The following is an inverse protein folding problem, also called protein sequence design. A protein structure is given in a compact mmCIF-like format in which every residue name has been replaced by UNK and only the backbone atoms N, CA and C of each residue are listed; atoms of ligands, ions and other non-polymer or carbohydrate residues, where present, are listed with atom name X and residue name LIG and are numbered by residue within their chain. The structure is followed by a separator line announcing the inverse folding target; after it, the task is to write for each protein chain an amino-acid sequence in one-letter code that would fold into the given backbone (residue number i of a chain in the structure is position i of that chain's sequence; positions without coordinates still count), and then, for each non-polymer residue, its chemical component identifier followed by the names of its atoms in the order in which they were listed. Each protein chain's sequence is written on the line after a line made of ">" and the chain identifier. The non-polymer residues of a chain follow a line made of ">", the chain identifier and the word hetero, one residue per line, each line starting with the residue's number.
data_IF_240328187561
#
_entry.id   IF_240328187561
#
_cell.length_a   1.000
_cell.length_b   1.000
_cell.length_c   1.000
_cell.angle_alpha   90.00
_cell.angle_beta   90.00
_cell.angle_gamma   90.00
#
_symmetry.space_group_name_H-M   'P 1'
#
loop_
_entity.id
_entity.type
_entity.pdbx_description
1 polymer ?
#
# COMPACT_ATOMS: atom_id res chain seq x y z
N UNK A 1 63.04 88.08 -49.02
CA UNK A 1 63.04 87.27 -50.33
C UNK A 1 61.93 87.32 -50.88
N UNK A 2 61.52 87.68 -52.55
CA UNK A 2 60.43 87.50 -52.71
C UNK A 2 59.62 86.43 -53.33
N UNK A 3 58.54 86.34 -53.02
CA UNK A 3 57.82 84.88 -52.86
C UNK A 3 56.86 85.04 -54.82
N UNK A 4 57.01 84.08 -54.51
CA UNK A 4 55.80 83.75 -56.30
C UNK A 4 54.54 83.92 -55.83
N UNK A 5 53.72 84.90 -56.56
CA UNK A 5 52.39 85.03 -56.17
C UNK A 5 51.39 83.92 -56.85
N UNK A 6 51.26 83.31 -56.36
CA UNK A 6 49.96 81.92 -56.66
C UNK A 6 48.50 82.48 -57.17
N UNK A 7 48.15 82.23 -57.56
CA UNK A 7 46.70 82.37 -58.14
C UNK A 7 45.99 81.13 -58.45
N UNK A 8 45.10 81.19 -57.93
CA UNK A 8 43.43 79.85 -57.53
C UNK A 8 43.13 79.61 -59.09
N UNK A 9 44.16 79.22 -59.94
CA UNK A 9 43.64 78.94 -61.50
C UNK A 9 43.79 77.70 -62.00
N UNK A 10 43.11 77.01 -62.34
CA UNK A 10 44.22 75.60 -63.17
C UNK A 10 44.64 76.51 -64.66
N UNK A 11 45.70 76.11 -64.79
CA UNK A 11 47.05 76.02 -65.55
C UNK A 11 46.95 74.58 -66.45
N UNK A 12 46.18 75.18 -68.16
CA UNK A 12 46.55 73.98 -69.01
C UNK A 12 47.37 73.82 -69.24
N UNK A 13 48.81 74.05 -69.31
CA UNK A 13 49.90 73.11 -69.21
C UNK A 13 51.07 73.90 -68.73
N UNK A 14 52.28 73.33 -68.38
CA UNK A 14 53.11 73.74 -67.83
C UNK A 14 54.27 74.31 -68.64
N UNK A 15 54.59 75.51 -68.95
CA UNK A 15 55.27 75.54 -69.79
C UNK A 15 56.59 74.98 -70.38
N UNK A 16 57.67 74.97 -71.34
CA UNK A 16 59.06 73.97 -70.96
C UNK A 16 59.50 75.44 -71.46
N UNK A 17 61.19 75.42 -70.34
CA UNK A 17 62.22 76.36 -71.15
C UNK A 17 62.69 75.59 -72.12
N UNK A 18 62.85 76.66 -73.53
CA UNK A 18 63.64 76.60 -74.36
C UNK A 18 64.91 77.03 -74.82
N UNK A 19 65.69 76.11 -75.36
CA UNK A 19 66.82 76.46 -75.25
C UNK A 19 67.28 78.51 -76.03
N UNK A 20 66.29 78.90 -76.35
CA UNK A 20 66.27 79.85 -76.86
C UNK A 20 65.33 81.19 -75.93
N UNK A 21 65.14 81.00 -74.70
CA UNK A 21 64.65 81.24 -73.90
C UNK A 21 65.46 82.62 -73.27
N UNK A 22 65.58 83.70 -72.68
CA UNK A 22 65.94 84.49 -72.01
C UNK A 22 66.48 83.90 -69.79
N UNK A 23 67.63 83.98 -69.87
CA UNK A 23 67.20 84.27 -68.34
C UNK A 23 66.93 85.49 -67.77
N UNK A 24 65.71 85.15 -67.19
CA UNK A 24 65.07 86.60 -66.88
C UNK A 24 64.17 86.00 -65.68
N UNK A 25 64.73 86.51 -64.73
CA UNK A 25 64.17 85.86 -63.42
C UNK A 25 62.85 87.20 -62.55
N UNK A 26 62.04 87.65 -61.69
CA UNK A 26 61.41 88.42 -61.63
C UNK A 26 59.62 87.59 -61.89
N UNK A 27 58.43 88.23 -61.27
CA UNK A 27 57.29 87.56 -61.17
C UNK A 27 56.65 87.36 -62.65
N UNK A 28 57.70 87.97 -63.68
CA UNK A 28 57.14 87.76 -64.83
C UNK A 28 57.85 87.61 -65.88
N UNK A 29 59.30 86.81 -65.31
CA UNK A 29 60.66 86.52 -65.91
C UNK A 29 59.73 84.84 -66.38
N UNK A 30 60.37 84.78 -67.88
CA UNK A 30 60.68 82.65 -68.50
C UNK A 30 60.78 82.18 -67.33
N UNK A 31 61.87 82.15 -66.67
CA UNK A 31 62.48 81.10 -65.36
C UNK A 31 61.62 80.73 -64.26
N UNK A 32 60.61 81.77 -64.09
CA UNK A 32 59.67 81.30 -62.82
C UNK A 32 58.24 81.20 -63.59
N UNK A 33 58.53 80.92 -64.98
CA UNK A 33 56.94 81.02 -65.55
C UNK A 33 56.37 79.36 -64.96
N UNK A 34 57.50 78.23 -65.59
CA UNK A 34 57.30 76.61 -64.97
C UNK A 34 56.80 76.54 -63.27
N UNK A 35 57.20 77.27 -62.64
CA UNK A 35 56.69 77.45 -61.34
C UNK A 35 55.93 77.59 -60.75
N UNK A 36 55.60 79.05 -61.22
CA UNK A 36 54.15 79.83 -61.07
C UNK A 36 53.30 79.02 -61.85
N UNK A 37 52.91 78.78 -63.09
CA UNK A 37 52.38 77.56 -63.50
C UNK A 37 51.46 76.24 -62.49
N UNK A 38 52.76 75.58 -61.95
CA UNK A 38 52.99 74.32 -61.50
C UNK A 38 52.14 74.79 -59.92
N UNK A 39 52.92 76.22 -59.17
CA UNK A 39 51.81 76.16 -58.06
C UNK A 39 50.76 77.16 -58.32
N UNK A 40 50.22 77.14 -59.11
CA UNK A 40 48.83 78.04 -59.12
C UNK A 40 47.75 76.39 -59.51
N UNK A 41 48.39 75.45 -60.13
CA UNK A 41 47.80 74.39 -60.30
C UNK A 41 47.27 73.67 -59.05
N UNK A 42 48.61 73.96 -58.40
CA UNK A 42 48.60 73.28 -57.01
C UNK A 42 47.42 73.75 -55.67
N UNK A 43 47.51 74.94 -56.01
CA UNK A 43 46.28 75.84 -54.94
C UNK A 43 45.60 75.73 -55.42
N UNK A 44 44.86 75.57 -56.72
CA UNK A 44 43.83 75.26 -57.21
C UNK A 44 42.91 73.82 -57.01
N UNK A 45 43.86 72.78 -57.21
CA UNK A 45 43.90 71.73 -56.43
C UNK A 45 43.97 71.46 -55.16
N UNK A 46 44.80 71.76 -53.82
CA UNK A 46 44.52 72.25 -52.66
C UNK A 46 43.17 72.51 -52.56
N UNK A 47 42.72 73.68 -53.11
CA UNK A 47 41.04 74.52 -52.96
C UNK A 47 40.64 72.92 -52.52
N UNK A 48 40.11 72.74 -54.17
CA UNK A 48 39.38 71.48 -54.15
C UNK A 48 39.19 70.21 -53.36
N UNK A 49 40.48 69.74 -52.85
CA UNK A 49 40.40 68.58 -51.82
C UNK A 49 40.22 69.39 -50.36
N UNK A 50 40.23 70.49 -50.16
CA UNK A 50 40.33 71.31 -48.83
C UNK A 50 38.45 71.67 -48.67
N UNK A 51 38.04 71.95 -50.06
CA UNK A 51 36.72 72.10 -50.46
C UNK A 51 35.60 70.69 -50.02
N UNK A 52 36.62 69.84 -51.06
CA UNK A 52 35.54 68.11 -50.60
C UNK A 52 36.05 67.65 -49.35
N UNK A 53 36.62 67.60 -48.73
CA UNK A 53 37.00 67.02 -47.07
C UNK A 53 36.38 68.09 -46.47
N UNK A 54 35.85 69.51 -46.68
CA UNK A 54 35.17 70.26 -46.07
C UNK A 54 33.73 69.83 -46.34
N UNK A 55 33.58 69.48 -46.96
CA UNK A 55 31.48 68.65 -47.54
C UNK A 55 31.51 67.51 -46.58
N UNK A 56 32.64 66.17 -46.43
CA UNK A 56 32.49 65.44 -46.30
C UNK A 56 32.30 65.42 -44.61
N UNK A 57 33.17 66.39 -44.08
CA UNK A 57 33.52 66.80 -42.58
C UNK A 57 32.06 67.15 -42.34
N UNK A 58 31.59 68.26 -43.08
CA UNK A 58 29.86 68.66 -43.13
C UNK A 58 28.93 67.94 -43.18
N UNK A 59 29.00 66.82 -43.46
CA UNK A 59 28.40 65.36 -43.93
C UNK A 59 28.21 64.65 -42.33
N UNK A 60 29.80 64.09 -42.37
CA UNK A 60 29.93 63.06 -41.17
C UNK A 60 29.44 63.62 -39.78
N UNK A 61 29.32 65.00 -39.83
CA UNK A 61 29.25 66.11 -38.12
C UNK A 61 27.76 66.35 -37.98
N UNK A 62 27.04 66.14 -39.78
CA UNK A 62 25.61 66.71 -39.57
C UNK A 62 24.92 65.38 -38.78
N UNK A 63 24.01 66.20 -37.72
CA UNK A 63 23.71 65.35 -36.87
C UNK A 63 22.21 64.23 -37.60
N UNK A 64 21.86 64.56 -38.66
CA UNK A 64 20.43 63.59 -39.52
C UNK A 64 21.50 63.91 -40.94
N UNK A 65 22.90 63.19 -41.34
CA UNK A 65 22.79 63.57 -43.04
C UNK A 65 21.92 63.22 -44.01
N UNK A 66 20.93 62.25 -43.49
CA UNK A 66 19.96 61.59 -44.27
C UNK A 66 18.40 61.23 -43.73
N UNK A 67 18.25 62.90 -44.03
CA UNK A 67 16.62 62.88 -43.37
C UNK A 67 15.83 62.61 -43.97
N UNK A 68 15.66 61.51 -45.04
CA UNK A 68 14.70 61.05 -45.39
C UNK A 68 14.31 59.56 -44.82
N UNK A 69 15.40 58.97 -43.99
CA UNK A 69 14.93 57.61 -43.34
C UNK A 69 15.32 58.19 -41.78
N UNK A 70 13.76 57.64 -41.14
CA UNK A 70 13.52 57.46 -39.52
C UNK A 70 15.35 57.54 -38.84
N UNK A 71 15.57 58.22 -37.93
CA UNK A 71 16.50 58.22 -37.04
C UNK A 71 16.36 56.60 -36.26
N UNK A 72 17.72 56.27 -35.52
CA UNK A 72 16.92 55.80 -34.09
C UNK A 72 16.15 56.12 -33.47
N UNK A 73 16.83 57.32 -33.14
CA UNK A 73 16.11 57.70 -31.84
C UNK A 73 14.47 58.31 -32.54
N UNK A 74 14.42 58.63 -33.52
CA UNK A 74 12.50 58.37 -33.70
C UNK A 74 12.09 56.91 -33.61
N UNK A 75 12.95 56.00 -34.11
CA UNK A 75 12.47 54.66 -33.83
C UNK A 75 11.95 54.51 -32.72
N UNK A 76 12.83 54.52 -31.74
CA UNK A 76 13.12 54.17 -29.86
C UNK A 76 11.32 55.35 -29.97
N UNK A 77 11.63 56.14 -29.79
CA UNK A 77 10.49 57.32 -29.63
C UNK A 77 9.15 56.59 -30.19
N UNK A 78 9.26 56.72 -31.53
CA UNK A 78 7.58 55.39 -32.26
C UNK A 78 7.08 53.98 -31.32
N UNK A 79 8.23 53.85 -30.83
CA UNK A 79 8.11 52.22 -29.86
C UNK A 79 7.72 52.30 -28.46
N UNK A 80 8.32 53.38 -27.99
CA UNK A 80 7.98 53.90 -26.79
C UNK A 80 6.68 54.62 -26.79
N UNK A 81 6.17 55.23 -28.03
CA UNK A 81 4.76 55.83 -27.78
C UNK A 81 3.78 54.55 -28.62
N UNK A 82 4.29 53.57 -29.12
CA UNK A 82 3.06 52.28 -28.91
C UNK A 82 3.35 51.96 -27.70
N UNK A 83 4.27 51.65 -27.15
CA UNK A 83 3.85 50.69 -25.45
C UNK A 83 3.47 52.18 -24.40
N UNK A 84 3.29 53.11 -24.74
CA UNK A 84 3.04 54.34 -23.96
C UNK A 84 1.29 54.31 -23.82
N UNK A 85 1.09 54.10 -24.86
CA UNK A 85 -0.27 53.95 -25.59
C UNK A 85 -1.58 52.77 -24.63
N UNK A 86 -0.97 52.10 -24.09
CA UNK A 86 -1.51 50.88 -23.57
C UNK A 86 -0.45 50.08 -22.37
N UNK A 87 0.21 50.79 -21.48
CA UNK A 87 1.05 50.18 -20.35
C UNK A 87 0.42 49.13 -19.75
N UNK A 88 -1.07 49.19 -19.36
CA UNK A 88 -1.87 48.57 -18.07
C UNK A 88 -1.95 47.43 -18.99
N UNK A 89 -2.35 47.41 -20.92
CA UNK A 89 -2.38 46.11 -21.32
C UNK A 89 -1.29 45.21 -21.54
N UNK A 90 -0.75 46.08 -21.80
CA UNK A 90 0.78 45.26 -21.43
C UNK A 90 0.91 44.64 -20.03
N UNK A 91 0.68 44.92 -19.36
CA UNK A 91 0.97 44.67 -17.70
C UNK A 91 0.10 43.28 -18.09
N UNK A 92 -1.16 43.78 -18.50
CA UNK A 92 -2.13 42.31 -18.40
C UNK A 92 -2.01 41.12 -19.09
N UNK A 93 -0.92 42.08 -20.40
CA UNK A 93 -0.80 40.53 -21.13
C UNK A 93 1.01 39.59 -20.17
N UNK A 94 1.17 40.08 -19.71
CA UNK A 94 2.20 40.01 -19.05
C UNK A 94 2.05 38.74 -18.14
N UNK A 95 0.93 39.12 -17.14
CA UNK A 95 0.44 38.42 -16.22
C UNK A 95 -0.25 37.52 -16.73
N UNK A 96 -1.17 37.87 -17.82
CA UNK A 96 -1.65 36.45 -18.53
C UNK A 96 -0.44 35.54 -18.77
N UNK A 97 0.46 35.97 -19.50
CA UNK A 97 1.56 35.03 -19.78
C UNK A 97 1.87 34.13 -19.13
N UNK A 98 2.50 34.45 -17.61
CA UNK A 98 3.05 34.17 -16.58
C UNK A 98 1.87 33.17 -16.24
N UNK A 99 0.26 33.81 -16.18
CA UNK A 99 -0.47 32.59 -15.23
C UNK A 99 -0.26 31.55 -16.25
N UNK A 100 -0.29 31.09 -17.40
CA UNK A 100 -0.23 30.24 -18.27
C UNK A 100 1.27 29.58 -18.08
N UNK A 101 2.19 30.14 -17.58
CA UNK A 101 3.40 29.19 -17.51
C UNK A 101 4.59 29.42 -18.46
N UNK A 102 4.11 30.81 -19.43
CA UNK A 102 4.68 31.06 -20.40
C UNK A 102 4.81 29.83 -21.93
N UNK A 103 3.56 28.67 -21.99
CA UNK A 103 3.71 27.68 -22.61
C UNK A 103 2.83 27.92 -23.81
N UNK A 104 3.77 27.91 -25.34
CA UNK A 104 3.35 28.10 -25.86
C UNK A 104 1.87 27.00 -26.70
N UNK A 105 1.96 26.17 -25.84
CA UNK A 105 1.40 25.28 -26.30
C UNK A 105 0.51 24.70 -25.03
N UNK A 106 -0.40 25.73 -23.98
CA UNK A 106 -0.81 25.20 -23.10
C UNK A 106 -2.47 24.31 -23.57
N UNK A 107 -3.18 24.85 -24.46
CA UNK A 107 -4.10 24.26 -25.03
C UNK A 107 -3.91 22.37 -24.95
N UNK A 108 -2.57 22.31 -25.52
CA UNK A 108 -2.30 21.04 -25.71
C UNK A 108 -1.75 20.19 -24.60
N UNK A 109 -0.94 20.91 -23.59
CA UNK A 109 -0.39 20.75 -22.42
C UNK A 109 -1.78 20.51 -21.59
N UNK A 110 -2.66 21.25 -21.44
CA UNK A 110 -3.33 20.86 -20.82
C UNK A 110 -4.63 19.52 -20.78
N UNK A 111 -4.90 19.68 -22.18
CA UNK A 111 -5.66 18.45 -22.78
C UNK A 111 -4.79 17.29 -22.44
N UNK A 112 -3.30 16.96 -22.43
CA UNK A 112 -2.46 15.92 -22.48
C UNK A 112 -2.78 15.05 -20.75
N UNK A 113 -2.49 16.26 -20.08
CA UNK A 113 -3.08 16.03 -18.62
C UNK A 113 -4.17 15.66 -18.27
N UNK A 114 -5.51 16.40 -18.74
CA UNK A 114 -6.44 15.88 -18.56
C UNK A 114 -6.87 14.24 -19.04
N UNK A 115 -5.98 13.95 -20.65
CA UNK A 115 -6.29 12.58 -20.99
C UNK A 115 -5.77 11.65 -20.32
N UNK A 116 -4.70 11.82 -19.32
CA UNK A 116 -4.37 11.10 -18.12
C UNK A 116 -5.18 10.90 -17.02
N UNK A 117 -6.46 11.85 -16.55
CA UNK A 117 -7.22 10.97 -15.62
C UNK A 117 -8.35 10.01 -16.43
N UNK A 118 -8.78 8.90 -15.25
CA UNK A 118 -9.35 7.76 -15.55
C UNK A 118 -10.97 8.69 -15.57
N UNK A 119 -11.65 7.86 -16.96
CA UNK A 119 -12.89 8.87 -17.50
C UNK A 119 -14.14 8.27 -16.07
N UNK A 120 -14.94 8.98 -15.73
CA UNK A 120 -15.97 9.40 -14.74
C UNK A 120 -16.75 7.64 -14.88
N UNK A 121 -17.34 7.22 -15.88
CA UNK A 121 -18.23 6.22 -16.54
C UNK A 121 -17.47 4.91 -16.85
N UNK A 122 -17.28 3.82 -16.21
CA UNK A 122 -16.66 2.79 -16.39
C UNK A 122 -15.23 2.96 -17.20
N UNK A 123 -14.42 3.57 -16.27
CA UNK A 123 -12.61 3.55 -16.47
C UNK A 123 -11.94 2.05 -17.03
N UNK A 124 -11.39 1.84 -17.64
CA UNK A 124 -10.44 0.70 -17.77
C UNK A 124 -9.04 1.17 -17.11
N UNK A 125 -8.60 0.60 -16.11
CA UNK A 125 -7.90 0.62 -15.60
C UNK A 125 -6.21 -0.05 -16.40
N UNK A 126 -5.22 0.84 -16.71
CA UNK A 126 -4.26 0.22 -17.24
C UNK A 126 -2.67 -0.29 -16.02
N UNK A 127 -2.00 -1.24 -16.42
CA UNK A 127 -0.83 -0.99 -15.51
C UNK A 127 -0.79 -2.19 -14.22
N UNK A 128 -0.10 -1.63 -13.25
CA UNK A 128 -0.64 -1.95 -11.73
C UNK A 128 -1.53 -1.10 -10.84
N UNK A 129 -2.63 -1.05 -10.93
CA UNK A 129 -3.77 -0.13 -9.99
C UNK A 129 -2.90 -0.23 -8.60
N UNK A 130 -3.69 0.92 -7.97
CA UNK A 130 -3.44 1.34 -6.38
C UNK A 130 -3.97 1.52 -6.12
N UNK A 131 -4.80 0.47 -5.22
CA UNK A 131 -5.69 0.92 -4.06
C UNK A 131 -5.54 0.79 -2.74
N UNK A 132 -5.62 1.45 -1.82
CA UNK A 132 -5.91 0.87 0.01
C UNK A 132 -6.88 -0.34 0.17
N UNK A 133 -6.14 -1.53 0.40
CA UNK A 133 -6.41 -2.79 0.50
C UNK A 133 -7.62 -2.47 1.83
N UNK A 134 -8.81 -2.54 1.56
CA UNK A 134 -9.96 -2.94 2.66
C UNK A 134 -9.83 -3.73 3.58
N UNK A 135 -10.24 -3.39 5.25
CA UNK A 135 -10.16 -3.94 6.24
C UNK A 135 -10.72 -5.49 5.86
N UNK A 136 -10.58 -6.52 6.78
CA UNK A 136 -11.64 -7.81 6.50
C UNK A 136 -12.67 -7.53 7.15
N UNK A 137 -13.80 -8.12 6.11
CA UNK A 137 -15.20 -7.80 6.39
C UNK A 137 -15.83 -6.95 6.08
N UNK A 138 -15.16 -5.51 5.34
CA UNK A 138 -15.76 -4.50 4.63
C UNK A 138 -16.91 -5.05 3.21
N UNK A 139 -17.71 -4.30 3.67
CA UNK A 139 -18.86 -4.91 2.58
C UNK A 139 -19.52 -3.54 2.06
N UNK A 140 -18.54 -2.15 2.09
CA UNK A 140 -19.01 -0.86 1.59
C UNK A 140 -18.51 -1.54 -0.24
N UNK A 141 -18.69 0.15 -1.23
CA UNK A 141 -18.82 0.23 -2.24
C UNK A 141 -17.51 0.14 -2.86
N UNK A 142 -16.29 -0.15 -1.84
CA UNK A 142 -14.49 0.67 -2.39
C UNK A 142 -14.28 -0.86 -3.20
N UNK A 143 -13.00 -0.81 -4.04
CA UNK A 143 -12.81 -1.44 -4.49
C UNK A 143 -11.83 -2.56 -3.95
N UNK A 144 -12.27 -3.61 -4.46
CA UNK A 144 -11.45 -4.54 -3.92
C UNK A 144 -10.27 -5.17 -4.26
N UNK A 145 -8.96 -4.60 -3.33
CA UNK A 145 -7.61 -5.55 -3.47
C UNK A 145 -7.90 -6.78 -3.97
N UNK A 146 -6.87 -7.75 -4.64
CA UNK A 146 -6.31 -9.28 -4.61
C UNK A 146 -5.64 -9.47 -3.37
N UNK A 147 -5.48 -8.78 -2.87
CA UNK A 147 -5.20 -9.30 -0.86
C UNK A 147 -6.78 -9.51 -0.45
N UNK A 148 -7.41 -8.62 -0.65
CA UNK A 148 -8.71 -8.73 0.36
C UNK A 148 -9.89 -9.93 -0.07
N UNK A 149 -9.40 -9.93 -1.94
CA UNK A 149 -10.05 -10.85 -2.16
C UNK A 149 -9.69 -12.53 -1.95
N UNK A 150 -8.51 -12.55 -1.91
CA UNK A 150 -7.15 -14.10 -1.74
C UNK A 150 -7.49 -13.75 0.34
N UNK A 151 -7.75 -13.20 1.07
CA UNK A 151 -7.71 -12.89 2.32
C UNK A 151 -9.93 -13.56 2.24
N UNK A 152 -10.82 -13.08 1.74
CA UNK A 152 -11.98 -13.24 1.69
C UNK A 152 -12.22 -14.97 1.04
N UNK A 153 -11.23 -15.67 0.17
CA UNK A 153 -12.16 -16.68 -0.75
C UNK A 153 -11.20 -17.73 0.45
N UNK A 154 -11.21 -17.82 1.21
CA UNK A 154 -11.03 -18.78 2.48
C UNK A 154 -9.32 -19.23 2.61
N UNK A 155 -8.23 -18.51 1.86
CA UNK A 155 -7.31 -18.88 2.11
C UNK A 155 -6.69 -17.90 3.79
N UNK A 156 -6.08 -18.50 4.46
CA UNK A 156 -5.82 -18.01 5.38
C UNK A 156 -4.56 -16.76 5.35
N UNK A 157 -5.39 -15.52 5.76
CA UNK A 157 -4.34 -14.52 6.01
C UNK A 157 -2.48 -14.60 6.28
N UNK A 158 -2.04 -16.11 7.50
CA UNK A 158 -1.52 -16.16 7.54
C UNK A 158 -1.13 -18.16 8.27
N UNK A 159 -0.32 -18.24 8.49
CA UNK A 159 -0.23 -20.00 9.10
C UNK A 159 1.20 -19.60 9.66
N UNK A 160 0.54 -20.06 11.13
CA UNK A 160 1.94 -20.10 12.62
C UNK A 160 1.82 -21.41 13.06
N UNK A 161 3.03 -22.22 13.14
CA UNK A 161 3.56 -23.44 13.34
C UNK A 161 4.16 -23.01 15.27
N UNK A 162 3.01 -23.19 16.45
CA UNK A 162 3.33 -23.59 17.57
C UNK A 162 4.27 -24.42 18.19
N UNK A 163 5.61 -24.15 18.13
CA UNK A 163 6.39 -25.46 19.16
C UNK A 163 6.33 -25.63 20.60
N UNK A 164 5.26 -24.59 20.73
CA UNK A 164 4.87 -25.44 22.74
C UNK A 164 5.42 -23.67 23.14
N UNK A 165 4.82 -23.01 22.59
CA UNK A 165 5.30 -21.13 23.41
C UNK A 165 3.79 -21.08 24.16
N UNK A 166 3.33 -20.96 24.86
CA UNK A 166 2.07 -20.04 25.86
C UNK A 166 2.27 -18.64 24.57
N UNK A 167 0.66 -18.36 24.17
CA UNK A 167 0.41 -17.40 23.11
C UNK A 167 -1.00 -16.64 23.55
N UNK A 168 -0.65 -15.29 23.45
CA UNK A 168 -1.66 -14.40 23.38
C UNK A 168 -1.81 -13.89 21.95
N UNK A 169 -3.24 -14.30 21.80
CA UNK A 169 -3.57 -13.72 20.30
C UNK A 169 -4.35 -12.64 20.21
N UNK A 170 -3.95 -11.93 19.05
CA UNK A 170 -4.74 -10.50 19.01
C UNK A 170 -5.27 -10.32 17.98
N UNK A 171 -6.60 -9.73 17.52
CA UNK A 171 -7.31 -9.22 16.73
C UNK A 171 -6.59 -9.24 15.19
N UNK A 172 -5.53 -8.92 14.85
CA UNK A 172 -5.13 -8.51 13.71
C UNK A 172 -5.07 -10.35 13.22
N UNK A 173 -4.98 -11.02 13.84
CA UNK A 173 -4.61 -12.77 13.60
C UNK A 173 -5.94 -12.91 13.17
N UNK A 174 -7.16 -12.81 13.00
CA UNK A 174 -8.73 -13.08 12.46
C UNK A 174 -7.96 -13.80 11.57
N UNK A 175 -8.43 -15.01 10.86
CA UNK A 175 -8.71 -15.44 9.42
C UNK A 175 -7.22 -16.02 9.30
N UNK A 176 -5.85 -16.57 10.28
CA UNK A 176 -4.63 -16.88 10.68
C UNK A 176 -5.35 -17.98 10.56
N UNK A 177 -4.45 -19.55 10.58
CA UNK A 177 -4.21 -20.88 10.86
C UNK A 177 -3.10 -21.09 11.70
N UNK A 178 -3.80 -22.10 12.58
CA UNK A 178 -2.13 -22.02 13.47
C UNK A 178 -2.19 -23.90 13.93
N UNK A 179 -0.90 -24.24 13.84
CA UNK A 179 -0.45 -25.88 14.02
C UNK A 179 -0.47 -25.57 15.30
N UNK A 180 -0.51 -26.31 16.77
CA UNK A 180 0.21 -26.68 17.51
C UNK A 180 0.78 -28.13 17.36
N UNK A 181 2.19 -27.96 17.86
CA UNK A 181 2.73 -29.16 17.95
C UNK A 181 3.75 -29.18 18.95
N UNK A 182 3.66 -28.47 19.64
CA UNK A 182 4.37 -28.53 21.15
C UNK A 182 3.05 -27.90 22.17
N UNK A 183 3.37 -28.70 23.43
CA UNK A 183 2.18 -28.38 24.30
C UNK A 183 2.43 -26.74 24.64
N UNK A 184 1.34 -26.06 24.68
CA UNK A 184 1.30 -24.79 25.46
C UNK A 184 -0.53 -24.29 25.83
N UNK A 185 -0.09 -23.00 26.37
CA UNK A 185 -1.35 -22.53 26.73
C UNK A 185 -1.83 -21.12 25.48
N UNK A 186 -3.28 -21.21 25.29
CA UNK A 186 -3.25 -20.42 23.99
C UNK A 186 -4.39 -19.03 24.98
N UNK A 187 -4.29 -18.00 24.83
CA UNK A 187 -4.99 -17.12 25.52
C UNK A 187 -5.82 -16.51 24.06
N UNK A 188 -7.18 -16.63 23.79
CA UNK A 188 -8.25 -16.19 22.83
C UNK A 188 -8.02 -14.48 22.97
N UNK A 189 -8.05 -13.63 21.88
CA UNK A 189 -8.45 -12.20 21.87
C UNK A 189 -9.60 -12.12 22.51
N UNK A 190 -9.63 -10.81 22.58
CA UNK A 190 -10.96 -10.28 23.03
C UNK A 190 -12.22 -10.59 21.83
N UNK A 191 -13.59 -10.73 22.24
CA UNK A 191 -14.68 -10.82 21.08
C UNK A 191 -14.92 -8.86 20.65
N UNK A 192 -14.70 -8.23 21.59
CA UNK A 192 -14.89 -6.76 21.41
C UNK A 192 -13.82 -5.69 20.59
N UNK A 193 -14.66 -5.42 19.57
CA UNK A 193 -14.10 -5.05 18.31
C UNK A 193 -13.90 -6.30 17.38
N UNK A 194 -14.09 -6.98 17.51
CA UNK A 194 -14.35 -8.22 16.28
C UNK A 194 -15.30 -8.30 15.86
N UNK A 195 -15.43 -8.10 14.77
CA UNK A 195 -16.77 -8.51 13.39
C UNK A 195 -16.90 -9.74 13.76
N UNK A 196 -18.57 -10.06 13.57
CA UNK A 196 -19.11 -11.37 13.60
C UNK A 196 -18.52 -12.06 12.50
N UNK A 197 -18.46 -13.33 12.70
CA UNK A 197 -17.65 -14.36 11.33
C UNK A 197 -16.60 -14.58 11.32
N UNK A 198 -15.50 -13.49 12.49
CA UNK A 198 -13.80 -13.47 12.61
C UNK A 198 -13.89 -14.48 12.92
N UNK A 199 -12.79 -15.73 12.53
CA UNK A 199 -12.58 -16.84 13.36
C UNK A 199 -11.25 -17.31 12.84
N UNK A 200 -10.57 -18.20 13.56
CA UNK A 200 -9.42 -18.58 13.92
C UNK A 200 -9.00 -20.16 13.72
N UNK A 201 -8.47 -20.52 12.96
CA UNK A 201 -8.48 -22.10 12.70
C UNK A 201 -7.30 -22.77 13.35
N UNK A 202 -7.22 -23.94 13.89
CA UNK A 202 -6.31 -24.51 14.57
C UNK A 202 -6.30 -25.86 13.87
N UNK A 203 -5.04 -26.31 14.40
CA UNK A 203 -4.34 -28.10 13.58
C UNK A 203 -3.95 -28.23 15.29
N UNK A 204 -4.19 -29.07 16.44
CA UNK A 204 -4.04 -29.97 17.21
C UNK A 204 -3.03 -30.68 17.44
N UNK A 205 -1.68 -30.87 17.12
CA UNK A 205 -0.82 -31.86 16.81
C UNK A 205 -0.08 -32.60 18.10
N UNK A 206 -0.52 -31.31 19.65
CA UNK A 206 0.07 -31.46 20.82
C UNK A 206 -1.25 -30.95 22.03
N UNK A 207 -0.72 -31.20 23.40
CA UNK A 207 -1.81 -30.55 24.39
C UNK A 207 -1.72 -29.21 24.66
N UNK A 208 -2.63 -29.04 24.24
CA UNK A 208 -2.89 -27.21 24.48
C UNK A 208 -4.36 -26.62 25.37
N UNK A 209 -4.26 -25.86 25.97
CA UNK A 209 -5.49 -24.89 26.87
C UNK A 209 -5.53 -23.84 26.24
N UNK A 210 -6.95 -23.61 25.81
CA UNK A 210 -7.53 -22.35 25.21
C UNK A 210 -8.55 -21.32 25.94
N UNK A 211 -7.76 -20.35 26.61
CA UNK A 211 -8.40 -19.43 27.55
C UNK A 211 -9.11 -18.43 27.01
N UNK A 212 -10.02 -17.60 26.99
CA UNK A 212 -11.05 -16.72 27.26
C UNK A 212 -10.17 -15.22 27.91
N UNK A 213 -10.43 -14.24 27.47
CA UNK A 213 -10.02 -13.44 28.30
C UNK A 213 -11.27 -12.34 28.70
N UNK A 214 -11.73 -11.56 30.05
CA UNK A 214 -12.57 -11.13 30.08
C UNK A 214 -13.93 -11.77 30.15
N UNK A 215 -15.36 -10.93 29.87
CA UNK A 215 -16.47 -12.04 29.64
C UNK A 215 -16.60 -12.64 28.70
N UNK A 216 -15.44 -13.32 27.60
CA UNK A 216 -15.79 -14.04 26.90
C UNK A 216 -16.12 -15.68 27.04
N UNK A 217 -16.83 -15.57 26.01
CA UNK A 217 -17.22 -17.61 26.55
C UNK A 217 -17.23 -18.76 25.21
N UNK A 218 -16.96 -19.39 25.56
CA UNK A 218 -17.05 -20.60 25.08
C UNK A 218 -17.88 -21.51 24.85
N UNK A 219 -18.79 -21.49 23.60
CA UNK A 219 -19.85 -22.55 22.79
C UNK A 219 -19.71 -23.69 22.33
N UNK A 220 -20.11 -25.05 22.49
CA UNK A 220 -20.46 -26.15 21.82
C UNK A 220 -21.53 -26.04 20.74
N UNK A 221 -22.07 -26.42 19.63
CA UNK A 221 -22.88 -26.94 19.21
C UNK A 221 -24.35 -27.66 19.94
N UNK A 222 -23.19 -28.74 20.87
CA UNK A 222 -24.06 -29.58 21.36
C UNK A 222 -24.82 -28.94 23.01
N UNK A 223 -24.81 -27.92 23.12
CA UNK A 223 -25.81 -27.16 23.68
C UNK A 223 -25.26 -27.79 25.68
N UNK A 224 -24.04 -27.66 25.55
CA UNK A 224 -23.19 -28.08 27.00
C UNK A 224 -23.28 -26.06 27.19
N UNK A 225 -23.02 -25.75 28.72
CA UNK A 225 -22.61 -24.88 29.48
C UNK A 225 -21.22 -24.01 28.58
N UNK A 226 -21.55 -22.88 29.02
CA UNK A 226 -20.46 -21.82 28.57
C UNK A 226 -19.08 -21.98 29.08
N UNK A 227 -18.05 -22.31 28.89
CA UNK A 227 -17.01 -22.10 29.32
C UNK A 227 -15.79 -20.96 29.16
N UNK A 228 -15.24 -20.60 30.18
CA UNK A 228 -14.18 -19.58 29.85
C UNK A 228 -12.83 -20.19 29.45
N UNK A 229 -12.63 -21.90 29.26
CA UNK A 229 -11.11 -22.67 28.96
C UNK A 229 -12.14 -23.63 28.51
N UNK A 230 -10.98 -23.98 27.32
CA UNK A 230 -11.33 -25.31 26.41
C UNK A 230 -10.08 -25.66 25.87
N UNK A 231 -10.46 -27.58 26.11
CA UNK A 231 -9.37 -27.98 25.74
C UNK A 231 -9.37 -29.05 24.92
N UNK A 232 -9.09 -28.69 23.41
CA UNK A 232 -9.23 -29.90 22.55
C UNK A 232 -8.88 -30.87 22.67
N UNK A 233 -9.06 -31.85 21.80
CA UNK A 233 -8.18 -33.48 22.18
C UNK A 233 -7.01 -33.38 21.03
N UNK A 234 -6.40 -33.47 21.29
CA UNK A 234 -4.64 -34.05 19.88
C UNK A 234 -5.09 -34.81 18.86
N UNK A 235 -4.84 -33.81 18.09
CA UNK A 235 -4.81 -34.50 16.33
C UNK A 235 -5.98 -34.10 15.93
N UNK A 236 -7.25 -32.91 16.63
CA UNK A 236 -7.60 -32.59 16.16
C UNK A 236 -7.73 -31.26 15.44
N UNK A 237 -8.75 -30.85 13.99
CA UNK A 237 -8.91 -29.37 13.67
C UNK A 237 -10.05 -29.55 14.09
N UNK A 238 -10.14 -27.85 14.43
CA UNK A 238 -11.43 -26.82 14.71
C UNK A 238 -11.12 -25.43 14.28
N UNK A 239 -12.35 -25.01 14.16
CA UNK A 239 -12.59 -22.91 13.95
C UNK A 239 -13.09 -22.46 15.03
N UNK A 240 -12.57 -21.69 15.57
CA UNK A 240 -13.19 -20.59 16.39
C UNK A 240 -13.45 -19.52 15.17
N UNK A 241 -15.26 -19.29 15.70
CA UNK A 241 -15.71 -18.31 15.21
C UNK A 241 -16.50 -17.23 16.19
N UNK A 242 -16.46 -15.80 15.81
CA UNK A 242 -17.32 -15.19 16.78
C UNK A 242 -18.50 -14.87 16.25
N UNK A 243 -19.29 -15.51 17.29
CA UNK A 243 -20.74 -15.22 17.08
C UNK A 243 -22.00 -14.42 17.19
N UNK A 244 -21.20 -13.72 18.77
CA UNK A 244 -22.11 -12.36 19.46
C UNK A 244 -21.19 -11.77 20.24
N UNK A 245 -21.35 -11.12 20.67
CA UNK A 245 -20.53 -10.42 21.93
C UNK A 245 -20.41 -11.18 23.12
N UNK A 246 -19.34 -11.29 23.74
CA UNK A 246 -18.81 -12.71 23.99
C UNK A 246 -18.78 -13.65 23.90
N UNK A 247 -18.86 -14.33 22.62
CA UNK A 247 -19.31 -15.80 22.20
C UNK A 247 -18.50 -16.16 21.08
N UNK A 248 -17.61 -17.22 21.22
CA UNK A 248 -16.89 -18.17 20.75
C UNK A 248 -17.60 -19.16 20.26
N UNK A 249 -18.29 -20.02 18.90
CA UNK A 249 -18.30 -20.99 18.94
C UNK A 249 -17.65 -21.86 18.33
N UNK A 250 -17.10 -22.94 18.96
CA UNK A 250 -16.25 -23.97 18.15
C UNK A 250 -16.53 -24.79 17.01
N UNK A 251 -16.61 -24.96 16.05
CA UNK A 251 -16.91 -25.63 14.45
C UNK A 251 -15.34 -26.62 14.60
N UNK A 252 -15.91 -28.02 15.01
CA UNK A 252 -14.95 -29.14 15.10
C UNK A 252 -15.47 -29.56 13.52
N UNK A 253 -13.85 -29.79 12.90
CA UNK A 253 -14.08 -30.52 11.65
C UNK A 253 -13.79 -32.22 11.35
N UNK A 254 -15.16 -32.22 12.15
CA UNK A 254 -15.45 -33.65 11.90
C UNK A 254 -15.00 -34.77 13.38
N UNK A 255 -14.41 -34.26 14.31
CA UNK A 255 -13.82 -35.40 15.40
C UNK A 255 -15.24 -35.07 16.38
N UNK A 256 -16.11 -36.36 16.59
CA UNK A 256 -16.76 -35.49 17.71
C UNK A 256 -15.95 -35.68 19.01
N UNK A 257 -17.04 -35.12 20.25
CA UNK A 257 -16.25 -34.90 21.59
C UNK A 257 -15.75 -36.04 22.48
N UNK A 258 -14.72 -35.82 22.88
CA UNK A 258 -14.04 -36.85 23.67
C UNK A 258 -13.48 -36.57 24.77
N UNK A 259 -13.65 -37.43 26.08
CA UNK A 259 -13.04 -37.29 27.14
C UNK A 259 -12.35 -38.54 27.58
N UNK A 260 -10.94 -38.03 27.30
CA UNK A 260 -9.60 -39.29 27.86
C UNK A 260 -9.33 -39.48 28.97
N UNK A 261 -10.00 -39.85 29.99
CA UNK A 261 -9.44 -40.11 31.32
C UNK A 261 -10.33 -41.17 31.63
N UNK A 262 -9.41 -41.84 33.11
CA UNK A 262 -10.24 -42.93 33.59
C UNK A 262 -11.40 -43.16 33.43
N UNK A 263 -12.42 -42.31 33.74
CA UNK A 263 -14.27 -42.19 33.60
C UNK A 263 -14.31 -41.82 32.06
N UNK A 264 -14.24 -42.10 30.83
CA UNK A 264 -14.28 -40.87 29.79
C UNK A 264 -15.29 -41.66 28.94
N UNK A 265 -15.01 -40.59 27.80
CA UNK A 265 -16.27 -40.75 26.51
C UNK A 265 -16.09 -40.36 24.96
N UNK A 266 -16.01 -40.76 24.02
CA UNK A 266 -16.05 -40.12 22.79
C UNK A 266 -17.83 -40.25 22.00
N UNK A 267 -17.83 -39.28 21.82
CA UNK A 267 -19.14 -38.79 20.77
C UNK A 267 -18.40 -38.72 19.49
N UNK A 268 -19.09 -39.64 18.87
CA UNK A 268 -18.88 -39.85 17.51
C UNK A 268 -19.88 -38.81 16.56
N UNK A 269 -19.54 -38.25 15.08
CA UNK A 269 -20.11 -37.09 14.60
C UNK A 269 -21.32 -37.51 14.00
N UNK A 270 -21.76 -39.20 14.08
CA UNK A 270 -22.94 -39.91 13.87
C UNK A 270 -23.75 -39.85 14.88
N UNK A 271 -23.79 -39.35 16.04
CA UNK A 271 -24.34 -38.81 17.46
C UNK A 271 -24.39 -40.06 18.22
N UNK A 272 -23.74 -41.74 18.04
CA UNK A 272 -23.03 -42.56 18.97
C UNK A 272 -22.19 -42.23 19.81
N UNK A 273 -22.47 -42.47 21.30
CA UNK A 273 -21.86 -42.08 22.32
C UNK A 273 -21.43 -43.62 22.73
N UNK A 274 -19.77 -43.51 23.03
CA UNK A 274 -19.40 -44.64 23.47
C UNK A 274 -18.82 -44.04 24.70
N UNK A 275 -18.81 -44.77 25.93
CA UNK A 275 -18.60 -44.18 27.67
C UNK A 275 -17.45 -45.27 28.10
N UNK A 276 -17.04 -45.24 28.61
CA UNK A 276 -15.99 -45.86 30.13
C UNK A 276 -15.44 -45.34 31.20
N UNK A 277 -15.61 -46.51 32.28
CA UNK A 277 -15.36 -45.97 33.32
C UNK A 277 -14.86 -47.38 34.32
N UNK A 278 -14.59 -47.28 35.71
CA UNK A 278 -14.18 -47.56 36.32
C UNK A 278 -15.79 -48.46 37.23
N UNK A 279 -16.02 -49.29 37.96
CA UNK A 279 -16.95 -49.76 38.83
C UNK A 279 -16.02 -50.12 40.24
N UNK A 280 -16.75 -49.56 41.00
CA UNK A 280 -16.31 -49.30 42.38
C UNK A 280 -16.16 -50.74 43.15
N UNK A 281 -15.93 -51.05 44.28
CA UNK A 281 -15.63 -52.08 45.36
C UNK A 281 -17.33 -52.24 45.74
N UNK A 282 -17.60 -53.42 45.49
CA UNK A 282 -19.12 -53.80 45.83
C UNK A 282 -19.00 -55.20 46.91
N UNK A 283 -19.65 -55.03 47.76
CA UNK A 283 -19.19 -55.83 49.41
C UNK A 283 -20.12 -57.16 48.65
N UNK A 284 -19.92 -58.00 49.42
CA UNK A 284 -20.35 -59.31 48.88
C UNK A 284 -22.02 -59.28 49.14
N UNK A 285 -23.13 -59.88 48.07
CA UNK A 285 -24.48 -59.15 48.24
C UNK A 285 -24.69 -58.11 48.02
N UNK A 286 -24.61 -57.20 48.05
CA UNK A 286 -24.59 -55.43 47.43
C UNK A 286 -24.47 -55.67 46.29
N UNK A 287 -24.89 -53.84 46.07
CA UNK A 287 -24.75 -53.10 44.41
C UNK A 287 -24.13 -51.80 44.86
N UNK A 288 -23.79 -51.45 43.62
CA UNK A 288 -23.65 -49.37 43.62
C UNK A 288 -24.03 -49.09 42.80
N UNK A 289 -24.40 -47.77 42.81
CA UNK A 289 -24.62 -46.91 41.21
C UNK A 289 -23.37 -46.05 41.05
N UNK A 290 -23.66 -46.59 39.32
CA UNK A 290 -22.04 -45.80 38.65
C UNK A 290 -22.68 -44.78 37.58
N UNK A 291 -22.45 -43.43 37.79
CA UNK A 291 -22.69 -42.51 36.63
C UNK A 291 -21.76 -42.61 35.62
N UNK A 292 -22.36 -42.54 34.09
CA UNK A 292 -21.64 -42.34 33.03
C UNK A 292 -20.69 -40.92 33.51
N UNK A 293 -19.75 -40.82 32.54
CA UNK A 293 -19.21 -39.67 32.85
C UNK A 293 -19.93 -38.84 31.86
N UNK A 294 -21.16 -38.98 30.90
CA UNK A 294 -22.31 -38.12 30.72
C UNK A 294 -23.52 -38.50 30.84
N UNK A 295 -24.53 -38.09 30.75
CA UNK A 295 -25.63 -38.66 29.84
C UNK A 295 -26.11 -39.10 28.48
N UNK A 296 -26.22 -40.20 27.83
CA UNK A 296 -27.25 -40.58 27.17
C UNK A 296 -27.90 -39.61 26.59
N UNK A 297 -28.14 -38.47 25.61
CA UNK A 297 -29.33 -37.67 25.62
C UNK A 297 -30.58 -38.43 24.88
N UNK A 298 -30.70 -39.69 24.29
CA UNK A 298 -31.88 -40.40 23.88
C UNK A 298 -31.66 -41.86 24.81
N UNK A 299 -31.06 -42.23 24.98
CA UNK A 299 -30.46 -43.83 25.18
C UNK A 299 -29.34 -44.28 25.15
N UNK A 300 -30.15 -45.43 26.25
CA UNK A 300 -28.39 -46.42 26.85
C UNK A 300 -28.35 -47.38 25.43
N UNK A 301 -27.80 -47.76 24.53
CA UNK A 301 -28.00 -48.90 23.51
C UNK A 301 -27.69 -50.25 24.30
N UNK A 302 -26.74 -50.19 24.91
CA UNK A 302 -25.83 -51.49 25.36
C UNK A 302 -24.28 -51.03 26.56
N UNK A 303 -24.23 -52.18 27.78
CA UNK A 303 -23.36 -52.01 28.43
C UNK A 303 -22.84 -53.28 28.85
N UNK A 304 -21.44 -53.34 28.92
CA UNK A 304 -20.61 -54.44 29.68
C UNK A 304 -19.78 -54.12 30.84
N UNK A 305 -19.36 -54.79 31.12
CA UNK A 305 -18.54 -54.96 32.25
C UNK A 305 -18.08 -55.81 32.55
N UNK A 306 -16.74 -55.92 32.90
CA UNK A 306 -14.76 -56.77 33.03
C UNK A 306 -14.51 -56.54 34.24
N UNK A 307 -14.44 -57.79 34.95
CA UNK A 307 -13.61 -58.06 35.84
C UNK A 307 -12.05 -57.86 35.76
N UNK A 308 -11.74 -57.00 36.75
CA UNK A 308 -9.93 -56.88 36.77
C UNK A 308 -9.43 -55.74 35.64
N UNK A 309 -10.08 -55.03 35.60
CA UNK A 309 -9.20 -54.19 34.60
C UNK A 309 -8.49 -53.22 35.62
N UNK A 310 -8.04 -52.91 36.32
CA UNK A 310 -7.39 -51.90 37.38
C UNK A 310 -6.88 -52.54 38.30
N UNK A 311 -6.94 -53.62 38.56
CA UNK A 311 -5.55 -54.97 39.66
C UNK A 311 -5.89 -56.31 39.51
N UNK A 312 -4.93 -56.78 39.62
CA UNK A 312 -4.87 -58.55 39.47
C UNK A 312 -5.34 -59.05 40.48
N UNK A 313 -6.06 -59.93 40.17
CA UNK A 313 -7.21 -60.49 40.72
C UNK A 313 -8.75 -60.17 41.31
N UNK A 314 -9.22 -59.17 40.65
CA UNK A 314 -10.27 -59.02 41.14
C UNK A 314 -11.30 -60.06 40.76
N UNK A 315 -12.69 -60.03 40.78
CA UNK A 315 -13.46 -61.31 40.85
C UNK A 315 -14.30 -60.29 39.66
N UNK A 316 -15.23 -61.42 39.04
CA UNK A 316 -16.17 -60.67 37.81
C UNK A 316 -17.28 -60.08 38.55
N UNK A 317 -17.61 -58.80 37.87
CA UNK A 317 -19.05 -58.34 38.68
C UNK A 317 -19.95 -59.57 38.05
N UNK A 318 -21.18 -59.87 39.10
CA UNK A 318 -21.82 -60.66 38.89
C UNK A 318 -23.21 -60.04 38.12
N UNK A 319 -23.38 -58.46 37.61
CA UNK A 319 -24.21 -58.54 36.79
C UNK A 319 -24.59 -56.99 36.97
N UNK A 320 -24.97 -56.83 35.90
CA UNK A 320 -25.30 -54.82 35.28
C UNK A 320 -26.60 -55.24 35.15
N UNK A 321 -27.35 -54.03 35.84
CA UNK A 321 -28.36 -53.41 35.27
C UNK A 321 -28.89 -52.18 34.97
N UNK A 322 -29.14 -51.56 33.62
CA UNK A 322 -29.15 -50.05 33.65
C UNK A 322 -30.58 -49.58 34.25
N UNK A 323 -31.74 -50.75 34.03
CA UNK A 323 -32.99 -50.53 34.13
C UNK A 323 -33.18 -50.76 35.26
N UNK A 324 -33.14 -50.88 36.42
CA UNK A 324 -33.18 -50.83 37.76
C UNK A 324 -33.18 -49.75 38.30
N UNK A 325 -31.92 -48.57 37.60
CA UNK A 325 -32.57 -46.93 38.14
C UNK A 325 -33.30 -46.34 37.60
N UNK A 326 -33.80 -45.51 37.95
CA UNK A 326 -34.33 -44.02 37.47
C UNK A 326 -34.59 -43.68 36.43
N UNK A 327 -32.93 -43.47 36.46
CA UNK A 327 -32.43 -42.97 35.19
C UNK A 327 -31.42 -43.77 34.08
N UNK A 328 -32.01 -44.70 33.43
CA UNK A 328 -30.55 -45.88 32.58
C UNK A 328 -29.63 -45.23 31.64
N UNK A 329 -30.30 -43.83 31.29
CA UNK A 329 -29.42 -42.66 30.43
C UNK A 329 -28.30 -42.11 31.40
N UNK A 330 -28.18 -41.78 32.49
CA UNK A 330 -26.95 -41.35 32.97
C UNK A 330 -26.37 -41.85 34.10
N UNK A 331 -27.10 -43.33 34.33
CA UNK A 331 -26.44 -44.42 35.26
C UNK A 331 -26.41 -45.67 35.11
N UNK A 332 -25.83 -46.69 35.79
CA UNK A 332 -26.19 -48.56 35.73
C UNK A 332 -25.69 -48.58 37.68
N UNK A 333 -26.21 -49.72 37.68
CA UNK A 333 -26.36 -50.45 39.14
C UNK A 333 -25.58 -51.79 38.58
N UNK A 334 -24.43 -52.08 39.70
CA UNK A 334 -23.55 -53.25 39.65
C UNK A 334 -23.80 -53.87 40.95
N UNK A 335 -23.91 -55.21 40.92
CA UNK A 335 -24.11 -55.97 42.01
C UNK A 335 -22.92 -57.37 42.28
N UNK A 336 -22.79 -57.61 43.23
CA UNK A 336 -22.09 -58.74 43.65
C UNK A 336 -23.16 -59.60 44.31
N UNK A 337 -23.78 -60.89 43.56
CA UNK A 337 -24.47 -61.80 44.01
C UNK A 337 -23.62 -62.98 44.61
N UNK A 338 -22.53 -62.85 44.78
CA UNK A 338 -21.31 -63.84 45.29
C UNK A 338 -21.40 -63.79 47.16
N UNK A 339 -21.80 -65.02 47.43
CA UNK A 339 -21.68 -65.16 48.89
C UNK A 339 -20.15 -65.73 49.22
N UNK A 340 -19.35 -65.86 48.01
CA UNK A 340 -18.30 -66.30 49.05
C UNK A 340 -16.56 -65.22 48.17
N UNK A 341 -17.49 -64.21 47.64
CA UNK A 341 -16.21 -63.08 47.05
C UNK A 341 -17.02 -61.71 47.74
N UNK A 342 -15.75 -61.42 48.80
CA UNK A 342 -16.18 -60.58 49.77
C UNK A 342 -16.02 -59.68 49.06
N UNK A 343 -15.39 -59.07 48.16
CA UNK A 343 -15.38 -57.96 46.95
C UNK A 343 -15.46 -58.21 45.51
N UNK A 344 -16.08 -57.51 44.62
CA UNK A 344 -15.75 -57.08 43.48
C UNK A 344 -15.65 -55.90 42.79
N UNK A 345 -14.92 -56.02 41.73
CA UNK A 345 -14.34 -54.42 40.84
C UNK A 345 -14.35 -54.80 39.59
N UNK A 346 -14.73 -53.57 38.84
CA UNK A 346 -14.36 -53.67 37.43
C UNK A 346 -14.07 -52.40 36.65
N UNK A 347 -13.94 -52.68 35.03
CA UNK A 347 -14.64 -51.54 34.57
C UNK A 347 -15.99 -51.62 33.72
N UNK A 348 -16.40 -50.36 32.91
CA UNK A 348 -17.39 -50.58 31.99
C UNK A 348 -17.04 -50.41 30.73
N UNK A 349 -17.72 -50.62 29.60
CA UNK A 349 -17.71 -49.63 28.68
C UNK A 349 -19.25 -50.04 28.47
N UNK A 350 -20.01 -48.76 27.93
CA UNK A 350 -21.44 -48.51 27.29
C UNK A 350 -21.71 -47.50 26.12
N UNK A 351 -22.37 -47.88 25.34
CA UNK A 351 -23.11 -47.56 24.08
C UNK A 351 -24.30 -46.62 24.21
N UNK A 352 -24.45 -45.71 23.37
CA UNK A 352 -25.76 -44.83 23.41
C UNK A 352 -25.45 -43.75 22.70
N UNK A 353 -27.12 -42.85 22.66
CA UNK A 353 -27.20 -41.52 21.54
C UNK A 353 -27.93 -40.71 22.58
#
# INVERSE_FOLDING_TARGET
>A
MSNLIEVDRWENGIYQLETSDPVIGGPDGVDNLQAKQLANRTQFLKRLVEGGQSNLDAHANAADPHPQYATKADLAQRLAELVDQSPEALNTLKELANAMGNDPNFATTVMNEIAKKAPIDSPVFAGTTKAPTPPQFDSSTKLATTAFVQTALGNLQSFTMNSGTNATLTQAQAGGGWDICGACTITLPSTVGLPLGACYSFSVGAAVTFNCVGSDQIYFNDSTATTTSFVPVTGTAFRLVKINANQWLVFSEGRGSVSISANGYQKLPSGLIIQWGSVPNIPAGGSVTVNYPIAFPNGLLSISAIAGATGTASAAINGLMAGASSNPKALFVAWNGSSNLTTQMGAYISLGY
#
